data_IF_498831529627
#
_entry.id   IF_498831529627
#
_cell.length_a   1.000
_cell.length_b   1.000
_cell.length_c   1.000
_cell.angle_alpha   90.00
_cell.angle_beta   90.00
_cell.angle_gamma   90.00
#
_symmetry.space_group_name_H-M   'P 1'
#
loop_
_entity.id
_entity.type
_entity.pdbx_description
1 polymer ?
#
# COMPACT_ATOMS: atom_id res chain seq x y z
N UNK A 1 -13.89 2.72 -29.32
CA UNK A 1 -14.71 1.68 -28.59
C UNK A 1 -14.55 2.01 -26.70
N UNK A 2 -15.67 1.81 -26.34
CA UNK A 2 -15.83 2.10 -24.60
C UNK A 2 -15.11 0.38 -24.36
N UNK A 3 -14.19 0.71 -23.78
CA UNK A 3 -13.60 -0.12 -22.78
C UNK A 3 -15.12 -1.33 -22.29
N UNK A 4 -15.06 -2.29 -21.57
CA UNK A 4 -16.05 -3.05 -20.77
C UNK A 4 -15.80 -2.30 -19.54
N UNK A 5 -16.58 -2.54 -18.68
CA UNK A 5 -16.96 -2.04 -17.95
C UNK A 5 -16.33 -2.72 -16.82
N UNK A 6 -15.54 -2.35 -15.76
CA UNK A 6 -14.78 -3.39 -15.03
C UNK A 6 -15.67 -3.85 -13.83
N UNK A 7 -16.55 -3.81 -13.80
CA UNK A 7 -17.65 -3.78 -12.06
C UNK A 7 -19.18 -3.70 -13.22
N UNK A 8 -19.74 -4.53 -12.23
CA UNK A 8 -21.29 -4.12 -12.86
C UNK A 8 -21.86 -3.13 -12.34
N UNK A 9 -22.84 -2.87 -13.36
CA UNK A 9 -23.50 -1.35 -13.00
C UNK A 9 -23.71 -0.91 -11.48
N UNK A 10 -22.97 0.19 -11.10
CA UNK A 10 -22.94 1.17 -9.67
C UNK A 10 -21.79 -0.07 -8.59
N UNK A 11 -21.28 -0.72 -9.37
CA UNK A 11 -19.77 -1.31 -9.06
C UNK A 11 -18.60 -0.79 -8.63
N UNK A 12 -17.39 -0.64 -7.93
CA UNK A 12 -16.69 -0.26 -7.81
C UNK A 12 -15.15 -1.36 -7.50
N UNK A 13 -13.93 -0.64 -7.64
CA UNK A 13 -12.90 -1.61 -7.38
C UNK A 13 -13.07 -1.79 -5.66
N UNK A 14 -13.38 -1.05 -4.80
CA UNK A 14 -13.86 -1.55 -3.52
C UNK A 14 -14.19 -3.02 -3.02
N UNK A 15 -15.64 -3.11 -3.70
CA UNK A 15 -16.19 -4.08 -3.71
C UNK A 15 -16.06 -5.30 -4.11
N UNK A 16 -14.36 -5.69 -4.47
CA UNK A 16 -13.61 -6.50 -5.07
C UNK A 16 -12.87 -6.96 -3.99
N UNK A 17 -12.37 -6.35 -3.06
CA UNK A 17 -11.34 -6.66 -2.45
C UNK A 17 -11.48 -7.15 -1.37
N UNK A 18 -10.09 -8.29 -1.22
CA UNK A 18 -10.50 -9.38 0.27
C UNK A 18 -11.09 -8.86 1.45
N UNK A 19 -9.86 -7.45 1.85
CA UNK A 19 -9.70 -6.95 2.81
C UNK A 19 -9.44 -5.15 2.65
N UNK A 20 -10.68 -4.41 3.50
CA UNK A 20 -10.45 -2.77 3.22
C UNK A 20 -9.29 -2.78 4.42
N UNK A 21 -8.69 -1.22 3.94
CA UNK A 21 -7.28 -1.53 5.22
C UNK A 21 -8.83 -0.58 6.77
N UNK A 22 -9.77 -0.34 6.71
CA UNK A 22 -11.05 -0.03 7.52
C UNK A 22 -11.19 -0.80 8.41
N UNK A 23 -11.33 -2.01 7.54
CA UNK A 23 -11.31 -3.62 8.35
C UNK A 23 -10.41 -4.54 8.61
N UNK A 24 -8.82 -3.27 8.98
CA UNK A 24 -8.07 -4.00 9.67
C UNK A 24 -8.32 -3.59 11.31
N UNK A 25 -8.27 -4.59 12.28
CA UNK A 25 -8.19 -4.40 13.20
C UNK A 25 -6.84 -3.55 13.88
N UNK A 26 -7.22 -2.82 14.78
CA UNK A 26 -6.12 -2.57 15.72
C UNK A 26 -6.55 -2.41 16.85
N UNK A 27 -5.14 -2.48 17.97
CA UNK A 27 -5.60 -2.91 19.10
C UNK A 27 -5.02 -1.63 20.16
N UNK A 28 -5.89 -0.83 20.20
CA UNK A 28 -5.60 0.73 20.89
C UNK A 28 -5.20 0.45 22.36
N UNK A 29 -5.83 -0.57 23.04
CA UNK A 29 -4.84 -0.69 24.32
C UNK A 29 -3.53 -1.70 24.47
N UNK A 30 -3.37 -1.77 23.30
CA UNK A 30 -1.72 -2.74 23.16
C UNK A 30 -0.92 -2.05 22.22
N UNK A 31 -0.01 -0.92 22.40
CA UNK A 31 0.25 0.33 21.43
C UNK A 31 0.08 -0.13 19.22
N UNK A 32 -1.01 0.10 19.42
CA UNK A 32 -2.10 -0.23 18.59
C UNK A 32 -1.80 -1.42 17.81
N UNK A 33 -1.47 -2.44 18.36
CA UNK A 33 -1.35 -3.57 17.41
C UNK A 33 -1.81 -3.72 16.37
N UNK A 34 -1.29 -4.25 15.20
CA UNK A 34 -2.17 -4.31 14.21
C UNK A 34 -1.86 -5.64 13.69
N UNK A 35 -3.38 -6.42 13.70
CA UNK A 35 -3.93 -7.82 13.14
C UNK A 35 -2.77 -8.70 11.93
N UNK A 36 -1.94 -9.08 11.68
CA UNK A 36 -0.82 -9.61 10.88
C UNK A 36 -1.83 -9.72 9.27
N UNK A 37 -2.71 -11.17 9.98
CA UNK A 37 -3.28 -11.38 8.66
C UNK A 37 -4.37 -10.74 7.61
N UNK A 38 -4.90 -9.73 8.28
CA UNK A 38 -5.95 -8.52 8.13
C UNK A 38 -5.39 -7.86 7.21
N UNK A 39 -4.07 -7.34 7.78
CA UNK A 39 -3.16 -6.26 7.16
C UNK A 39 -2.72 -6.67 6.01
N UNK A 40 -2.28 -7.89 5.78
CA UNK A 40 -1.76 -8.69 4.52
C UNK A 40 -2.72 -8.93 3.74
N UNK A 41 -4.13 -9.44 3.77
CA UNK A 41 -5.16 -9.25 3.14
C UNK A 41 -5.30 -7.75 2.39
N UNK A 42 -5.41 -6.84 3.05
CA UNK A 42 -5.44 -5.44 2.51
C UNK A 42 -4.55 -5.19 1.84
N UNK A 43 -3.01 -5.41 1.98
CA UNK A 43 -1.90 -5.09 0.77
C UNK A 43 -2.10 -6.09 0.03
N UNK A 44 -2.22 -7.15 -0.21
CA UNK A 44 -2.36 -7.64 -1.08
C UNK A 44 -3.58 -7.32 -2.13
N UNK A 45 -4.85 -6.58 -2.04
CA UNK A 45 -6.24 -6.26 -2.14
C UNK A 45 -5.42 -4.89 -2.93
N UNK A 46 -4.11 -4.50 -2.51
CA UNK A 46 -3.86 -3.20 -3.00
C UNK A 46 -3.09 -3.43 -4.72
N UNK A 47 -2.49 -4.68 -4.35
CA UNK A 47 -1.56 -4.79 -5.22
C UNK A 47 -2.05 -4.44 -6.68
N UNK A 48 -3.45 -5.62 -6.87
CA UNK A 48 -4.36 -5.28 -7.60
C UNK A 48 -4.99 -3.40 -8.16
N UNK A 49 -4.50 -2.74 -7.93
CA UNK A 49 -4.90 -1.30 -8.09
C UNK A 49 -3.60 -0.93 -8.71
N UNK A 50 -2.48 -1.43 -8.94
CA UNK A 50 -1.49 -1.11 -9.89
C UNK A 50 -1.32 -1.62 -11.38
N UNK A 51 -2.52 -2.73 -11.72
CA UNK A 51 -3.39 -3.42 -12.61
C UNK A 51 -4.07 -2.07 -13.15
N UNK A 52 -4.54 -1.50 -12.18
CA UNK A 52 -5.59 -0.04 -12.60
C UNK A 52 -4.74 0.85 -13.04
N UNK A 53 -3.68 0.74 -12.46
CA UNK A 53 -2.83 2.13 -12.84
C UNK A 53 -2.04 2.27 -14.22
N UNK A 54 -1.92 0.48 -14.41
CA UNK A 54 -0.78 0.17 -15.92
C UNK A 54 -0.34 -0.52 -15.34
N UNK A 55 -0.78 -1.58 -15.71
CA UNK A 55 -0.10 -3.22 -15.58
C UNK A 55 1.28 -3.52 -15.97
N UNK A 56 1.97 -3.02 -17.31
CA UNK A 56 3.19 -3.32 -17.85
C UNK A 56 4.40 -2.34 -16.64
N UNK A 57 3.96 -0.95 -16.26
CA UNK A 57 4.50 -0.03 -16.19
C UNK A 57 4.98 0.36 -14.50
N UNK A 58 3.59 -0.39 -13.73
CA UNK A 58 3.86 -0.71 -12.48
C UNK A 58 3.94 -1.96 -11.84
N UNK A 59 4.55 -2.92 -12.82
CA UNK A 59 5.19 -4.31 -11.99
C UNK A 59 6.19 -3.90 -11.56
N UNK A 60 7.18 -3.32 -11.83
CA UNK A 60 8.37 -3.50 -10.96
C UNK A 60 7.70 -2.72 -9.31
N UNK A 61 7.01 -1.80 -9.48
CA UNK A 61 6.11 -1.43 -7.64
C UNK A 61 5.33 -2.77 -7.38
N UNK A 62 4.76 -3.59 -8.12
CA UNK A 62 3.60 -4.68 -7.89
C UNK A 62 4.54 -6.09 -7.18
N UNK A 63 5.59 -6.43 -7.85
CA UNK A 63 6.44 -7.28 -7.36
C UNK A 63 7.18 -6.74 -6.25
N UNK A 64 7.63 -5.82 -6.03
CA UNK A 64 8.56 -5.29 -4.72
C UNK A 64 7.30 -5.54 -3.75
N UNK A 65 6.17 -4.85 -3.94
CA UNK A 65 5.01 -4.84 -2.83
C UNK A 65 4.59 -6.31 -2.26
N UNK A 66 4.60 -7.15 -3.25
CA UNK A 66 4.35 -8.56 -3.30
C UNK A 66 5.09 -9.83 -2.71
N UNK A 67 6.68 -8.75 -2.97
CA UNK A 67 7.83 -9.98 -2.55
C UNK A 67 7.63 -9.87 -0.81
N UNK A 68 7.55 -8.41 -0.44
CA UNK A 68 7.74 -7.64 0.73
C UNK A 68 6.38 -8.65 1.56
N UNK A 69 5.14 -8.67 0.68
CA UNK A 69 3.98 -9.00 1.33
C UNK A 69 4.43 -10.53 2.00
N UNK A 70 5.03 -11.43 1.08
CA UNK A 70 5.25 -12.89 0.89
C UNK A 70 6.43 -12.60 2.55
N UNK A 71 7.46 -11.86 2.49
CA UNK A 71 8.65 -12.28 3.83
C UNK A 71 7.81 -11.85 5.01
N UNK A 72 6.66 -11.13 5.02
CA UNK A 72 5.85 -11.16 6.16
C UNK A 72 5.11 -12.40 6.73
N UNK A 73 4.52 -12.31 5.19
CA UNK A 73 3.71 -13.91 5.64
C UNK A 73 4.50 -15.04 5.80
N UNK A 74 5.25 -15.51 5.04
CA UNK A 74 6.40 -16.07 5.61
C UNK A 74 6.67 -16.79 7.12
N UNK A 75 6.85 -15.75 7.68
CA UNK A 75 7.40 -15.29 8.83
C UNK A 75 6.41 -15.83 10.01
N UNK A 76 4.97 -14.77 9.31
CA UNK A 76 3.56 -15.50 10.05
C UNK A 76 3.04 -16.95 10.14
N UNK A 77 3.32 -17.90 9.08
CA UNK A 77 2.86 -19.14 9.16
C UNK A 77 3.94 -19.75 9.73
N UNK A 78 5.61 -19.60 9.92
CA UNK A 78 6.20 -20.38 10.60
C UNK A 78 6.67 -20.11 12.17
N UNK A 79 5.64 -18.93 12.23
CA UNK A 79 5.83 -18.91 14.23
C UNK A 79 4.55 -18.12 14.66
N UNK A 80 2.83 -18.69 14.11
CA UNK A 80 1.84 -18.27 13.90
C UNK A 80 1.51 -16.63 15.67
N UNK A 81 1.81 -17.74 16.38
CA UNK A 81 1.26 -17.25 17.91
C UNK A 81 2.16 -16.23 18.52
N UNK A 82 3.41 -15.99 17.81
CA UNK A 82 4.98 -15.08 17.51
C UNK A 82 4.23 -13.91 16.81
N UNK A 83 3.04 -13.75 15.94
CA UNK A 83 3.38 -13.46 14.97
C UNK A 83 1.84 -12.88 14.36
N UNK A 84 0.91 -12.78 15.63
CA UNK A 84 -0.67 -12.32 15.61
C UNK A 84 -0.76 -10.93 14.93
N UNK A 85 0.32 -10.55 15.51
CA UNK A 85 0.28 -8.81 15.11
C UNK A 85 1.53 -8.30 14.57
N UNK A 86 1.47 -7.32 13.63
CA UNK A 86 2.70 -6.95 13.06
C UNK A 86 3.76 -6.71 13.80
N UNK A 87 3.48 -5.55 15.50
CA UNK A 87 4.80 -5.49 16.12
C UNK A 87 4.89 -6.83 16.60
N UNK A 88 4.31 -7.35 17.26
CA UNK A 88 4.81 -8.80 17.68
C UNK A 88 5.96 -9.77 16.61
N UNK A 89 5.03 -10.19 15.70
CA UNK A 89 6.07 -10.56 14.58
C UNK A 89 7.55 -9.58 14.37
N UNK A 90 7.25 -8.32 14.40
CA UNK A 90 8.79 -7.43 14.73
C UNK A 90 9.71 -7.83 15.29
N UNK A 91 9.10 -7.97 16.66
CA UNK A 91 9.71 -8.30 18.17
C UNK A 91 10.28 -9.37 18.27
N UNK A 92 9.75 -10.54 18.07
CA UNK A 92 10.23 -11.92 17.81
C UNK A 92 11.12 -12.12 17.05
N UNK A 93 10.65 -11.89 15.91
CA UNK A 93 11.99 -11.90 14.59
C UNK A 93 13.07 -11.88 14.98
N UNK A 94 13.02 -10.35 15.31
CA UNK A 94 14.52 -9.47 15.91
C UNK A 94 15.14 -10.18 17.06
N UNK A 95 14.18 -10.60 18.18
CA UNK A 95 15.15 -11.93 19.42
C UNK A 95 16.03 -13.04 18.57
N UNK A 96 15.47 -13.44 16.90
CA UNK A 96 16.24 -14.58 17.17
C UNK A 96 17.51 -13.97 15.88
N UNK A 97 17.14 -12.88 16.18
CA UNK A 97 18.69 -12.26 15.13
C UNK A 97 18.52 -12.53 13.92
N UNK A 98 17.60 -12.51 13.01
CA UNK A 98 16.45 -12.60 11.97
C UNK A 98 16.18 -11.00 11.55
N UNK A 99 16.03 -10.44 10.45
CA UNK A 99 15.29 -9.37 10.08
C UNK A 99 14.34 -9.77 8.80
N UNK A 100 14.66 -10.53 8.04
CA UNK A 100 13.59 -11.16 6.61
C UNK A 100 12.27 -10.05 6.67
N UNK A 101 11.57 -10.87 7.59
CA UNK A 101 10.10 -10.23 7.80
C UNK A 101 10.47 -8.81 8.17
N UNK A 102 11.11 -8.29 9.19
CA UNK A 102 11.01 -6.82 9.59
C UNK A 102 11.43 -5.74 8.23
N UNK A 103 12.21 -6.37 7.66
CA UNK A 103 13.28 -5.56 6.61
C UNK A 103 11.86 -5.43 5.05
N UNK A 104 11.02 -6.70 5.10
CA UNK A 104 9.69 -6.61 4.57
C UNK A 104 9.04 -5.79 5.05
N UNK A 105 8.59 -5.70 5.87
CA UNK A 105 7.58 -4.64 6.81
C UNK A 105 8.26 -3.27 6.27
N UNK A 106 9.23 -2.74 6.77
CA UNK A 106 9.69 -1.72 6.59
C UNK A 106 9.47 -0.93 4.95
N UNK A 107 9.84 -1.99 3.85
CA UNK A 107 9.96 -1.53 2.44
C UNK A 107 8.25 -1.54 2.01
N UNK A 108 7.57 -2.21 2.56
CA UNK A 108 5.70 -2.73 2.44
C UNK A 108 5.82 -1.57 2.71
N UNK A 109 5.48 -0.60 4.14
CA UNK A 109 5.16 0.44 4.88
C UNK A 109 5.88 1.54 3.87
N UNK A 110 6.74 1.64 3.64
CA UNK A 110 7.09 2.86 2.73
C UNK A 110 6.74 2.82 1.15
N UNK A 111 6.39 1.91 0.56
CA UNK A 111 5.24 1.62 -0.55
C UNK A 111 3.80 1.70 -0.19
N UNK A 112 3.20 1.78 0.82
CA UNK A 112 2.08 2.43 1.31
C UNK A 112 2.30 3.14 1.34
N UNK A 113 3.35 4.23 2.11
CA UNK A 113 3.16 5.55 2.27
C UNK A 113 3.35 5.93 1.50
N UNK A 114 3.74 5.39 0.48
CA UNK A 114 3.81 6.63 -1.85
C UNK A 114 2.69 6.31 -1.27
N UNK A 115 2.11 5.32 -1.89
CA UNK A 115 0.70 4.86 -2.51
C UNK A 115 -0.48 5.88 -1.90
N UNK A 116 -0.48 5.98 -0.18
CA UNK A 116 -1.12 6.93 0.07
C UNK A 116 -1.01 8.27 0.12
N UNK A 117 0.26 8.59 -0.42
CA UNK A 117 0.48 10.05 -0.67
C UNK A 117 0.11 10.34 -1.84
N UNK A 118 0.11 9.80 -2.95
CA UNK A 118 -0.01 9.87 -4.31
C UNK A 118 -1.64 9.94 -4.80
N UNK A 119 -1.89 9.08 -3.90
CA UNK A 119 -3.76 8.72 -4.36
C UNK A 119 -4.65 9.82 -3.86
N UNK A 120 -4.05 10.40 -2.44
CA UNK A 120 -4.69 11.64 -1.47
C UNK A 120 -4.42 12.75 -2.22
N UNK A 121 -3.18 12.98 -2.16
CA UNK A 121 -2.58 14.45 -3.13
C UNK A 121 -3.23 14.39 -4.88
N UNK A 122 -3.51 13.27 -5.43
CA UNK A 122 -4.98 13.56 -6.68
C UNK A 122 -6.24 13.10 -6.44
N UNK A 123 -6.97 13.03 -5.04
CA UNK A 123 -8.02 12.71 -4.58
C UNK A 123 -8.53 14.02 -4.36
N UNK A 124 -7.33 14.77 -3.76
CA UNK A 124 -8.00 15.93 -3.24
C UNK A 124 -7.64 17.81 -4.30
N UNK A 125 -6.99 16.46 -5.47
CA UNK A 125 -6.64 17.78 -6.35
C UNK A 125 -6.92 17.60 -7.53
N UNK A 126 -8.50 17.51 -7.75
CA UNK A 126 -9.18 17.20 -9.20
C UNK A 126 -8.39 17.54 -10.30
N UNK A 127 -8.12 18.93 -10.46
CA UNK A 127 -7.42 19.05 -11.76
C UNK A 127 -5.62 18.44 -12.10
N UNK A 128 -5.31 17.92 -10.98
CA UNK A 128 -3.79 17.61 -11.52
C UNK A 128 -4.03 15.97 -11.79
N UNK A 129 -3.04 15.99 -12.73
CA UNK A 129 -3.00 14.54 -13.29
C UNK A 129 -2.34 13.45 -12.72
N UNK A 130 -2.15 12.27 -12.18
CA UNK A 130 -1.57 10.92 -11.58
C UNK A 130 -0.50 11.50 -11.54
N UNK A 131 0.63 11.88 -12.97
CA UNK A 131 1.49 11.58 -13.12
C UNK A 131 2.41 12.43 -12.21
N UNK A 132 1.58 13.85 -11.72
CA UNK A 132 2.20 15.03 -11.20
C UNK A 132 1.88 14.50 -9.66
N UNK A 133 1.24 14.30 -9.62
CA UNK A 133 0.76 13.77 -7.98
C UNK A 133 1.89 12.16 -7.67
N UNK A 134 1.51 11.48 -8.07
CA UNK A 134 3.06 10.31 -8.21
C UNK A 134 4.30 10.73 -7.82
N UNK A 135 4.46 11.50 -8.44
CA UNK A 135 6.04 11.97 -9.00
C UNK A 135 6.39 12.80 -7.65
N UNK A 136 5.13 13.70 -7.18
CA UNK A 136 5.58 14.32 -5.74
C UNK A 136 5.82 13.34 -4.62
N UNK A 137 4.61 12.15 -4.40
CA UNK A 137 4.59 11.24 -3.28
C UNK A 137 6.31 10.69 -3.41
N UNK A 138 7.08 9.92 -4.44
CA UNK A 138 7.73 9.49 -4.70
C UNK A 138 9.00 10.50 -4.63
N UNK A 139 8.92 11.42 -4.57
CA UNK A 139 10.37 12.17 -4.06
C UNK A 139 10.12 12.46 -2.42
N UNK A 140 8.98 12.42 -1.50
CA UNK A 140 9.05 12.62 -0.49
C UNK A 140 8.87 11.75 0.62
N UNK A 141 8.73 10.03 -0.34
CA UNK A 141 8.58 8.67 0.53
C UNK A 141 9.96 7.88 -0.48
N UNK A 142 9.85 7.12 -1.20
CA UNK A 142 10.36 5.81 -2.05
C UNK A 142 12.35 6.81 -2.28
N UNK A 143 11.90 7.70 -2.65
CA UNK A 143 12.89 8.05 -3.64
C UNK A 143 14.77 8.37 -2.30
N UNK A 144 14.29 8.85 -1.62
CA UNK A 144 15.55 8.85 -0.44
C UNK A 144 16.59 7.70 -0.28
N UNK A 145 15.75 6.33 -0.73
CA UNK A 145 16.31 5.08 0.20
C UNK A 145 16.51 4.43 -1.28
N UNK A 146 16.09 4.90 -2.68
CA UNK A 146 16.33 4.33 -4.08
C UNK A 146 17.66 4.41 -4.59
N UNK A 147 18.94 3.85 -5.04
CA UNK A 147 20.01 4.01 -5.47
C UNK A 147 19.79 4.80 -6.88
N UNK A 148 20.88 4.92 -7.84
CA UNK A 148 21.26 5.21 -8.70
C UNK A 148 20.42 4.22 -9.52
N UNK A 149 20.39 3.32 -9.86
CA UNK A 149 19.52 2.09 -10.46
C UNK A 149 18.07 1.81 -10.42
N UNK A 150 17.61 2.16 -9.38
CA UNK A 150 15.98 2.20 -8.99
C UNK A 150 15.45 3.18 -9.43
N UNK A 151 15.89 4.79 -9.03
CA UNK A 151 15.41 6.12 -9.36
C UNK A 151 14.76 6.20 -10.58
N UNK A 152 15.85 5.36 -11.75
CA UNK A 152 15.20 6.13 -13.47
C UNK A 152 14.04 5.01 -13.07
N UNK A 153 13.76 3.64 -12.58
CA UNK A 153 12.97 2.68 -12.99
C UNK A 153 11.28 3.27 -12.54
N UNK A 154 11.38 4.33 -10.90
CA UNK A 154 10.40 4.56 -10.83
C UNK A 154 9.98 5.81 -11.46
N UNK A 155 10.69 6.85 -11.62
CA UNK A 155 10.70 7.88 -12.66
C UNK A 155 9.97 7.39 -13.95
N UNK A 156 10.05 6.71 -14.72
CA UNK A 156 9.64 5.89 -15.92
C UNK A 156 8.47 5.34 -15.43
N UNK A 157 7.94 4.53 -14.38
CA UNK A 157 6.77 3.83 -13.71
C UNK A 157 5.91 5.42 -13.68
N UNK A 158 6.15 6.43 -13.10
CA UNK A 158 4.81 7.22 -12.50
C UNK A 158 4.62 7.95 -13.92
N UNK A 159 5.87 8.27 -15.17
CA UNK A 159 5.31 8.99 -15.99
C UNK A 159 4.29 7.95 -16.50
N UNK A 160 4.28 7.21 -16.71
CA UNK A 160 3.40 5.72 -17.59
C UNK A 160 1.99 5.85 -16.84
N UNK A 161 1.93 6.64 -15.67
CA UNK A 161 0.25 6.62 -15.45
C UNK A 161 -1.01 6.53 -16.37
N UNK A 162 -1.80 6.29 -16.32
CA UNK A 162 -2.64 7.07 -17.19
C UNK A 162 -3.16 8.55 -16.69
N UNK A 163 -3.89 9.17 -17.75
CA UNK A 163 -4.80 10.11 -17.46
C UNK A 163 -5.59 9.83 -16.28
N UNK A 164 -5.99 11.17 -15.57
CA UNK A 164 -6.96 10.42 -13.93
C UNK A 164 -7.70 10.32 -14.33
N UNK A 165 -8.60 10.98 -15.84
CA UNK A 165 -10.04 10.70 -15.83
C UNK A 165 -10.11 8.94 -15.95
N UNK A 166 -8.75 8.39 -16.85
CA UNK A 166 -9.31 7.26 -17.04
C UNK A 166 -8.69 6.04 -15.67
N UNK A 167 -8.35 6.42 -14.79
CA UNK A 167 -7.88 5.60 -13.57
C UNK A 167 -9.69 5.76 -12.81
N UNK A 168 -9.99 7.11 -12.48
CA UNK A 168 -11.04 6.95 -11.87
C UNK A 168 -12.28 6.28 -12.44
N UNK A 169 -12.59 6.46 -13.72
CA UNK A 169 -13.43 5.74 -14.61
C UNK A 169 -13.46 4.40 -14.16
N UNK A 170 -12.01 3.72 -14.41
CA UNK A 170 -11.71 2.03 -13.83
C UNK A 170 -12.12 1.75 -12.57
N UNK A 171 -12.57 2.65 -11.79
CA UNK A 171 -12.42 2.50 -10.49
C UNK A 171 -14.16 2.23 -9.47
N UNK A 172 -14.73 2.36 -10.97
CA UNK A 172 -16.18 2.47 -10.86
C UNK A 172 -16.80 3.72 -11.60
N UNK A 173 -17.91 3.82 -11.74
CA UNK A 173 -19.06 4.47 -12.71
C UNK A 173 -19.63 5.73 -11.79
N UNK A 174 -20.00 5.52 -10.97
CA UNK A 174 -20.31 6.25 -9.69
C UNK A 174 -18.90 7.04 -9.20
N UNK A 175 -19.14 7.88 -9.34
CA UNK A 175 -17.71 8.71 -8.91
C UNK A 175 -17.94 9.44 -8.02
N UNK A 176 -18.95 9.82 -7.35
CA UNK A 176 -19.19 10.05 -6.08
C UNK A 176 -19.42 9.13 -5.23
N UNK A 177 -19.46 7.88 -5.34
CA UNK A 177 -19.28 7.03 -4.93
C UNK A 177 -17.61 6.38 -4.52
N UNK A 178 -17.51 6.05 -5.62
CA UNK A 178 -15.40 6.26 -5.80
C UNK A 178 -14.95 6.95 -5.10
N UNK A 179 -15.01 8.65 -5.34
CA UNK A 179 -14.50 9.59 -4.24
C UNK A 179 -14.28 9.43 -2.97
N UNK A 180 -15.74 8.66 -2.54
CA UNK A 180 -15.78 8.37 -0.91
C UNK A 180 -15.17 7.10 -0.70
N UNK A 181 -15.55 6.27 -1.16
CA UNK A 181 -14.94 4.89 -0.84
C UNK A 181 -13.49 5.19 -1.02
N UNK A 182 -12.53 5.30 -1.43
CA UNK A 182 -11.22 5.91 -1.84
C UNK A 182 -10.98 6.95 -0.89
N UNK A 183 -11.56 8.07 -0.10
CA UNK A 183 -11.46 8.71 1.23
C UNK A 183 -11.43 7.61 2.16
N UNK A 184 -12.38 7.05 2.55
CA UNK A 184 -12.19 6.46 3.86
C UNK A 184 -11.59 5.58 3.56
N UNK A 185 -10.76 4.51 2.30
CA UNK A 185 -9.77 3.55 2.41
C UNK A 185 -8.46 4.21 2.77
N UNK A 186 -8.14 5.59 1.94
CA UNK A 186 -7.08 6.09 2.30
C UNK A 186 -6.99 6.61 3.97
N UNK A 187 -7.91 7.40 4.34
CA UNK A 187 -7.86 7.32 5.70
C UNK A 187 -7.06 6.36 6.21
N UNK A 188 -7.69 5.13 6.38
CA UNK A 188 -7.75 4.01 7.16
C UNK A 188 -6.07 3.64 6.74
N UNK A 189 -5.72 3.80 5.64
CA UNK A 189 -4.34 3.18 5.11
C UNK A 189 -3.35 4.26 5.76
N UNK A 190 -3.51 5.48 5.76
CA UNK A 190 -2.93 6.76 6.01
C UNK A 190 -2.73 6.42 8.04
N UNK A 191 -3.33 5.47 8.69
CA UNK A 191 -3.23 5.72 9.41
C UNK A 191 -2.58 4.39 10.57
N UNK A 192 -2.56 3.26 9.11
CA UNK A 192 -1.74 2.50 9.76
C UNK A 192 -0.14 2.33 9.55
N UNK A 193 -0.16 3.34 8.11
CA UNK A 193 1.36 3.46 7.80
C UNK A 193 1.59 4.24 9.03
N UNK A 194 1.09 4.95 9.41
CA UNK A 194 1.25 6.46 10.63
C UNK A 194 2.47 5.38 11.81
N UNK A 195 1.49 5.00 12.10
CA UNK A 195 1.07 3.56 13.23
C UNK A 195 2.84 2.76 13.08
N UNK A 196 2.79 1.78 11.96
CA UNK A 196 3.93 1.40 11.38
C UNK A 196 4.99 2.27 11.03
N UNK A 197 5.12 3.38 10.98
CA UNK A 197 6.82 4.08 10.48
C UNK A 197 7.05 4.69 11.82
N UNK A 198 5.86 4.90 13.08
CA UNK A 198 6.46 5.16 13.96
C UNK A 198 6.94 4.11 14.67
N UNK A 199 6.17 3.09 15.03
CA UNK A 199 6.67 1.39 15.32
C UNK A 199 8.20 1.20 15.25
N UNK A 200 8.57 1.31 13.94
CA UNK A 200 9.42 0.61 13.10
C UNK A 200 10.66 1.80 13.23
N UNK A 201 10.00 3.35 13.52
CA UNK A 201 11.65 4.18 13.48
C UNK A 201 12.07 3.88 14.94
N UNK A 202 11.31 3.32 15.95
CA UNK A 202 11.89 2.53 17.41
C UNK A 202 13.37 2.02 17.71
N UNK A 203 14.21 2.67 18.84
CA UNK A 203 15.04 2.11 18.53
C UNK A 203 15.69 0.72 18.41
N UNK A 204 14.60 0.08 19.31
CA UNK A 204 14.35 -1.11 19.72
C UNK A 204 13.73 -2.41 18.24
N UNK A 205 13.64 -1.73 17.74
CA UNK A 205 13.11 -2.05 16.54
C UNK A 205 13.63 -2.32 15.25
N UNK A 206 14.84 -1.35 15.42
CA UNK A 206 15.98 -1.74 14.18
C UNK A 206 17.08 -2.65 14.03
N UNK A 207 17.91 -3.12 13.09
CA UNK A 207 18.58 -4.16 13.01
C UNK A 207 19.82 -3.71 12.30
#
# INVERSE_FOLDING_TARGET
>A
MAQPQAYPPGGTFFDNAKRSFANVPINNSKDNAIATTEFLEAAESLTRLFDVLGSVAFKPVSNDMTGNIKKVRDRQLQAPMESETLQELVQNELKTKKHVATEGLVWLTRGLDFTAQALRKNLTNPDEELSVSFRDAYGNTLKQFHGMLIKPIFSAAMSATPYRKDFYAKLGDDQTRVNKELGDWLSALEERVNILKEFLGRKENKW
#
